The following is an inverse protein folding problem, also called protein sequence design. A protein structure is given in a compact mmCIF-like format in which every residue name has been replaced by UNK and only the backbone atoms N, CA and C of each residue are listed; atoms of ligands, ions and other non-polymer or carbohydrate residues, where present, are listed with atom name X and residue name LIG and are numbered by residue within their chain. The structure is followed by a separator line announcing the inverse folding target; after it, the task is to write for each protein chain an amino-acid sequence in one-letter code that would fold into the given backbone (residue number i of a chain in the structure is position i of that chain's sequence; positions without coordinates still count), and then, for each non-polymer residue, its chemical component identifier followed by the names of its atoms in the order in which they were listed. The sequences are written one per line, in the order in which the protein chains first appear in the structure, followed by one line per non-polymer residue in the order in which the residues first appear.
data_IF_918847908514
#
_entry.id   IF_918847908514
#
_cell.length_a   1.000
_cell.length_b   1.000
_cell.length_c   1.000
_cell.angle_alpha   90.00
_cell.angle_beta   90.00
_cell.angle_gamma   90.00
#
_symmetry.space_group_name_H-M   'P 1'
#
loop_
_entity.id
_entity.type
_entity.pdbx_description
1 polymer ?
#
# COMPACT_ATOMS: atom_id res chain seq x y z
N UNK A 1 26.54 -14.24 -12.70
CA UNK A 1 25.64 -13.48 -12.35
C UNK A 1 24.57 -14.46 -11.33
N UNK A 2 24.25 -14.05 -10.00
CA UNK A 2 23.25 -14.29 -9.08
C UNK A 2 21.91 -14.02 -9.20
N UNK A 3 21.10 -15.40 -8.90
CA UNK A 3 19.59 -14.78 -9.00
C UNK A 3 18.77 -15.52 -8.28
N UNK A 4 17.79 -15.48 -7.82
CA UNK A 4 16.95 -16.05 -6.82
C UNK A 4 16.59 -14.75 -5.69
N UNK A 5 15.86 -15.38 -4.74
CA UNK A 5 15.78 -14.27 -3.69
C UNK A 5 16.76 -13.94 -3.17
N UNK A 6 16.22 -13.06 -2.08
CA UNK A 6 17.48 -12.44 -1.29
C UNK A 6 18.47 -13.66 -0.67
N UNK A 7 17.55 -14.70 -0.10
CA UNK A 7 18.38 -16.15 1.19
C UNK A 7 19.59 -16.59 -0.20
N UNK A 8 18.37 -16.92 -1.22
CA UNK A 8 19.34 -17.61 -2.72
C UNK A 8 20.91 -16.80 -3.07
N UNK A 9 20.65 -15.87 -3.33
CA UNK A 9 21.59 -15.20 -3.78
C UNK A 9 22.78 -15.01 -2.39
N UNK A 10 22.06 -14.27 -1.37
CA UNK A 10 23.42 -15.17 -0.21
C UNK A 10 24.38 -15.61 0.09
N UNK A 11 23.20 -17.33 -0.03
CA UNK A 11 24.07 -18.48 -0.04
C UNK A 11 24.69 -18.98 -0.67
N UNK A 12 24.68 -18.51 -2.11
CA UNK A 12 25.43 -18.21 -3.52
C UNK A 12 26.99 -17.86 -3.76
N UNK A 13 26.78 -16.99 -2.84
CA UNK A 13 27.98 -15.50 -2.50
C UNK A 13 29.10 -16.23 -1.54
N UNK A 14 28.26 -16.75 -0.18
CA UNK A 14 28.61 -17.57 0.99
C UNK A 14 29.93 -18.23 0.47
N UNK A 15 29.11 -19.45 -0.68
CA UNK A 15 30.08 -20.50 -1.11
C UNK A 15 30.91 -20.47 -2.39
N UNK A 16 30.92 -19.28 -2.66
CA UNK A 16 31.86 -18.56 -3.79
C UNK A 16 33.19 -17.69 -3.46
N UNK A 17 34.62 -18.04 -3.26
CA UNK A 17 35.59 -17.25 -2.59
C UNK A 17 36.34 -16.35 -3.35
N UNK A 18 35.37 -16.55 -5.00
CA UNK A 18 35.84 -15.54 -5.54
C UNK A 18 35.06 -14.27 -5.71
N UNK A 19 33.79 -14.46 -5.28
CA UNK A 19 32.65 -13.44 -5.40
C UNK A 19 32.56 -12.18 -4.50
N UNK A 20 33.72 -12.36 -3.48
CA UNK A 20 34.09 -11.22 -2.73
C UNK A 20 34.87 -10.44 -2.92
N UNK A 21 35.61 -10.21 -4.32
CA UNK A 21 36.50 -9.57 -5.09
C UNK A 21 36.01 -8.72 -5.43
N UNK A 22 36.42 -7.58 -5.90
CA UNK A 22 36.01 -6.50 -6.85
C UNK A 22 34.42 -5.66 -6.63
N UNK A 23 33.72 -5.34 -7.63
CA UNK A 23 32.68 -4.53 -7.18
C UNK A 23 31.48 -5.26 -8.15
N UNK A 24 30.28 -5.39 -7.85
CA UNK A 24 29.33 -6.08 -7.76
C UNK A 24 28.18 -4.97 -8.08
N UNK A 25 27.03 -5.02 -9.29
CA UNK A 25 26.05 -4.52 -9.39
C UNK A 25 24.87 -5.90 -8.69
N UNK A 26 23.87 -4.82 -7.92
CA UNK A 26 22.51 -5.39 -7.25
C UNK A 26 21.89 -4.65 -7.93
N UNK A 27 20.94 -5.92 -8.56
CA UNK A 27 19.54 -6.01 -9.23
C UNK A 27 18.68 -5.76 -8.75
N UNK A 28 17.65 -5.02 -7.80
CA UNK A 28 16.52 -5.35 -6.96
C UNK A 28 15.45 -5.16 -7.62
N UNK A 29 14.34 -6.35 -7.76
CA UNK A 29 12.97 -5.74 -8.17
C UNK A 29 12.40 -5.05 -7.44
N UNK A 30 11.90 -4.14 -8.53
CA UNK A 30 10.80 -3.11 -7.63
C UNK A 30 9.80 -4.00 -7.10
N UNK A 31 9.23 -3.77 -5.75
CA UNK A 31 8.18 -4.12 -4.92
C UNK A 31 6.71 -3.57 -5.97
N UNK A 32 6.09 -5.02 -6.17
CA UNK A 32 4.52 -4.67 -6.55
C UNK A 32 4.22 -3.29 -6.06
N UNK A 33 3.98 -2.74 -6.59
CA UNK A 33 3.56 -1.18 -6.25
C UNK A 33 2.41 -1.48 -5.80
N UNK A 34 1.92 -1.07 -4.46
CA UNK A 34 0.45 -1.08 -3.28
C UNK A 34 -0.01 0.62 -4.01
N UNK A 35 -0.62 0.15 -4.52
CA UNK A 35 -1.69 1.20 -5.57
C UNK A 35 -0.77 2.77 -5.96
N UNK A 36 -1.56 3.45 -6.27
CA UNK A 36 -1.44 4.66 -6.66
C UNK A 36 -0.55 5.59 -5.35
N UNK A 37 0.45 6.18 -5.79
CA UNK A 37 1.41 6.70 -4.46
C UNK A 37 0.33 8.48 -4.16
N UNK A 38 -0.81 7.95 -3.45
CA UNK A 38 -1.50 9.26 -2.52
C UNK A 38 -1.28 8.41 -1.17
N UNK A 39 -1.28 8.85 -0.06
CA UNK A 39 -0.70 8.29 0.82
C UNK A 39 -2.58 7.89 1.01
N UNK A 40 -2.09 6.29 1.56
CA UNK A 40 -3.53 5.63 2.07
C UNK A 40 -4.23 6.12 3.10
N UNK A 41 -5.58 7.13 2.27
CA UNK A 41 -6.34 7.82 3.10
C UNK A 41 -6.92 6.49 3.78
N UNK A 42 -7.18 6.28 4.85
CA UNK A 42 -7.99 5.18 5.46
C UNK A 42 -9.19 5.47 5.63
N UNK A 43 -10.10 5.25 4.66
CA UNK A 43 -10.84 5.65 4.82
C UNK A 43 -12.17 5.48 5.60
N UNK A 44 -11.64 4.44 6.34
CA UNK A 44 -13.18 3.49 7.27
C UNK A 44 -12.61 4.67 8.67
N UNK A 45 -11.52 4.40 8.50
CA UNK A 45 -11.22 6.32 10.15
C UNK A 45 -11.71 7.41 9.76
N UNK A 46 -11.30 8.13 8.31
CA UNK A 46 -12.34 9.02 7.78
C UNK A 46 -13.36 9.37 8.09
N UNK A 47 -13.90 7.97 7.72
CA UNK A 47 -15.91 8.16 7.67
C UNK A 47 -16.22 7.77 9.13
N UNK A 48 -15.53 6.98 9.72
CA UNK A 48 -15.77 7.13 11.00
C UNK A 48 -15.82 8.54 12.05
N UNK A 49 -14.77 8.94 11.53
CA UNK A 49 -14.57 10.83 12.38
C UNK A 49 -15.68 11.37 11.62
N UNK A 50 -16.20 11.16 10.32
CA UNK A 50 -17.33 12.36 9.72
C UNK A 50 -18.36 12.14 10.30
N UNK A 51 -18.63 10.48 10.17
CA UNK A 51 -19.96 10.62 10.69
C UNK A 51 -20.48 10.73 12.11
N UNK A 52 -19.62 11.13 13.14
CA UNK A 52 -19.64 11.93 14.38
C UNK A 52 -20.21 13.38 14.23
N UNK A 53 -20.23 13.25 13.42
CA UNK A 53 -20.36 15.21 13.03
C UNK A 53 -21.25 15.53 12.09
N UNK A 54 -21.31 14.68 11.03
CA UNK A 54 -22.12 14.78 9.58
C UNK A 54 -23.07 13.81 9.51
N UNK A 55 -24.01 13.90 8.77
CA UNK A 55 -24.92 12.91 7.98
C UNK A 55 -24.14 12.17 6.98
N UNK A 56 -24.55 10.91 7.08
CA UNK A 56 -24.09 10.01 6.72
C UNK A 56 -23.77 10.04 5.00
N UNK A 57 -24.53 10.77 4.18
CA UNK A 57 -24.66 11.34 2.69
C UNK A 57 -23.59 12.45 2.82
N UNK A 58 -23.04 13.36 3.35
CA UNK A 58 -22.44 14.18 3.32
C UNK A 58 -21.01 13.90 3.82
N UNK A 59 -20.69 12.80 5.09
CA UNK A 59 -19.85 12.10 4.96
C UNK A 59 -18.84 11.36 3.65
N UNK A 60 -19.80 10.21 3.29
CA UNK A 60 -19.47 9.80 2.10
C UNK A 60 -19.06 10.30 0.85
N UNK A 61 -19.80 11.60 0.69
CA UNK A 61 -19.32 12.65 -0.57
C UNK A 61 -17.92 13.31 -0.14
N UNK A 62 -17.71 13.57 1.37
CA UNK A 62 -16.17 14.22 1.49
C UNK A 62 -15.36 13.41 1.30
N UNK A 63 -15.57 11.81 1.67
CA UNK A 63 -14.97 11.15 1.18
C UNK A 63 -14.40 10.98 0.16
N UNK A 64 -15.77 10.44 -0.78
CA UNK A 64 -15.32 10.24 -2.34
C UNK A 64 -14.32 11.59 -3.11
N UNK A 65 -14.62 12.77 -2.98
CA UNK A 65 -13.72 14.23 -3.53
C UNK A 65 -12.69 13.82 -3.38
N UNK A 66 -11.94 13.35 -1.85
CA UNK A 66 -10.58 13.63 -1.28
C UNK A 66 -10.22 11.96 -1.56
N UNK A 67 -10.54 10.84 -2.05
CA UNK A 67 -10.28 9.42 -2.47
C UNK A 67 -10.57 9.28 -3.94
N UNK A 68 -11.31 9.93 -4.32
CA UNK A 68 -11.64 9.31 -6.01
C UNK A 68 -12.16 7.96 -5.95
N UNK A 69 -13.01 7.63 -4.98
CA UNK A 69 -13.56 5.90 -4.58
C UNK A 69 -14.95 6.37 -5.59
N UNK A 70 -15.54 5.40 -5.41
CA UNK A 70 -17.32 5.48 -5.97
C UNK A 70 -18.02 6.05 -5.00
N UNK A 71 -18.95 6.93 -4.80
CA UNK A 71 -19.72 7.45 -3.34
C UNK A 71 -20.95 6.49 -3.13
N UNK A 72 -21.21 5.63 -3.99
CA UNK A 72 -22.21 4.75 -3.74
C UNK A 72 -21.25 3.47 -2.80
N UNK A 73 -20.14 3.11 -3.38
CA UNK A 73 -19.37 2.32 -2.01
C UNK A 73 -19.08 2.84 -0.38
N UNK A 74 -18.82 4.22 -0.75
CA UNK A 74 -18.69 5.20 0.50
C UNK A 74 -19.73 4.88 1.27
N UNK A 75 -20.61 5.06 0.73
CA UNK A 75 -21.88 5.16 1.28
C UNK A 75 -22.51 3.83 2.31
N UNK A 76 -22.41 2.88 1.58
CA UNK A 76 -22.82 1.86 2.14
C UNK A 76 -21.57 1.11 2.65
N UNK A 77 -20.77 1.21 3.07
CA UNK A 77 -19.37 1.61 4.22
C UNK A 77 -19.60 2.17 5.16
N UNK A 78 -19.94 3.53 4.66
CA UNK A 78 -20.44 4.55 6.23
C UNK A 78 -21.68 4.37 6.83
N UNK A 79 -22.45 3.21 6.08
CA UNK A 79 -23.69 2.94 6.86
C UNK A 79 -23.28 1.60 7.62
N UNK A 80 -22.29 0.67 7.13
CA UNK A 80 -22.15 -0.14 7.50
C UNK A 80 -21.38 -0.10 8.92
N UNK A 81 -20.79 1.29 8.91
CA UNK A 81 -19.53 1.80 10.44
C UNK A 81 -20.54 2.40 11.23
N UNK A 82 -21.65 2.73 11.13
CA UNK A 82 -22.80 3.90 11.63
C UNK A 82 -23.12 2.84 13.15
N UNK A 83 -22.72 3.54 14.29
CA UNK A 83 -22.82 3.03 15.69
C UNK A 83 -24.75 2.94 15.63
#
# INVERSE_FOLDING_TARGET
FYSGTLEQVAGQLAEDPNAAKGEYVVMVRGAEGNGPAGGDINVDALLTALLTELPVKKAARIVADATGLPRNDLYKRALSLKP
#
